data_IF_932386970276
#
_entry.id   IF_932386970276
#
_cell.length_a   1.000
_cell.length_b   1.000
_cell.length_c   1.000
_cell.angle_alpha   90.00
_cell.angle_beta   90.00
_cell.angle_gamma   90.00
#
_symmetry.space_group_name_H-M   'P 1'
#
loop_
_entity.id
_entity.type
_entity.pdbx_description
1 polymer ?
#
# COMPACT_ATOMS: atom_id res chain seq x y z
N UNK A 1 6.70 -31.27 -0.40
CA UNK A 1 7.50 -30.22 -0.11
C UNK A 1 7.41 -29.69 1.36
N UNK A 2 7.95 -29.75 2.07
CA UNK A 2 8.13 -28.73 3.25
C UNK A 2 7.78 -27.45 3.51
N UNK A 3 6.52 -27.57 3.65
CA UNK A 3 5.97 -25.58 4.05
C UNK A 3 7.47 -24.61 4.52
N UNK A 4 7.87 -23.76 3.87
CA UNK A 4 8.86 -23.03 3.98
C UNK A 4 8.61 -21.83 4.88
N UNK A 5 7.73 -21.80 5.01
CA UNK A 5 6.92 -20.52 5.91
C UNK A 5 5.74 -21.13 7.19
N UNK A 6 5.97 -20.75 8.05
CA UNK A 6 4.65 -21.48 9.08
C UNK A 6 4.21 -19.99 9.77
N UNK A 7 2.46 -20.36 8.95
CA UNK A 7 1.64 -19.45 9.22
C UNK A 7 1.14 -19.52 10.83
N UNK A 8 1.79 -18.62 12.00
CA UNK A 8 1.83 -18.36 13.33
C UNK A 8 0.14 -17.38 13.88
N UNK A 9 0.26 -16.80 12.89
CA UNK A 9 -0.97 -15.89 13.29
C UNK A 9 -1.84 -15.44 12.27
N UNK A 10 -3.23 -14.69 12.02
CA UNK A 10 -3.86 -14.21 11.00
C UNK A 10 -4.48 -13.59 11.26
N UNK A 11 -5.16 -12.35 10.67
CA UNK A 11 -5.83 -11.10 10.87
C UNK A 11 -7.48 -10.69 9.52
N UNK A 12 -8.50 -10.72 10.41
CA UNK A 12 -9.50 -10.46 9.09
C UNK A 12 -10.15 -9.21 10.00
N UNK A 13 -11.15 -8.34 9.05
CA UNK A 13 -11.76 -7.17 9.59
C UNK A 13 -13.73 -8.02 10.20
N UNK A 14 -14.28 -8.67 8.89
CA UNK A 14 -15.53 -9.44 8.94
C UNK A 14 -15.57 -10.74 8.41
N UNK A 15 -14.86 -11.08 7.53
CA UNK A 15 -14.78 -12.06 6.78
C UNK A 15 -14.47 -13.48 7.34
N UNK A 16 -15.14 -14.01 8.26
CA UNK A 16 -14.59 -15.06 9.01
C UNK A 16 -14.64 -16.56 8.38
N UNK A 17 -15.88 -16.79 7.29
CA UNK A 17 -16.31 -17.57 6.82
C UNK A 17 -14.35 -17.89 5.55
N UNK A 18 -13.27 -17.47 5.36
CA UNK A 18 -12.78 -16.90 4.78
C UNK A 18 -11.05 -17.76 5.40
N UNK A 19 -11.54 -17.20 6.89
CA UNK A 19 -10.63 -16.94 7.73
C UNK A 19 -10.37 -18.35 8.76
N UNK A 20 -12.10 -18.99 8.74
CA UNK A 20 -12.24 -20.48 9.29
C UNK A 20 -11.29 -21.76 7.88
N UNK A 21 -11.41 -21.07 7.10
CA UNK A 21 -10.68 -21.80 6.19
C UNK A 21 -9.39 -22.38 6.29
N UNK A 22 -8.91 -20.96 6.22
CA UNK A 22 -7.40 -20.47 6.46
C UNK A 22 -6.70 -20.83 7.95
N UNK A 23 -7.92 -20.67 9.02
CA UNK A 23 -7.45 -21.85 10.40
C UNK A 23 -7.22 -23.75 9.86
N UNK A 24 -8.14 -23.78 9.43
CA UNK A 24 -8.28 -25.41 9.34
C UNK A 24 -6.89 -25.61 8.08
N UNK A 25 -6.47 -24.97 7.40
CA UNK A 25 -5.16 -25.19 6.65
C UNK A 25 -4.13 -25.10 7.17
N UNK A 26 -3.96 -23.81 7.95
CA UNK A 26 -2.72 -23.53 8.40
C UNK A 26 -2.18 -23.28 9.88
N UNK A 27 -3.48 -23.85 10.27
CA UNK A 27 -3.17 -23.66 11.99
C UNK A 27 -2.85 -23.03 12.77
N UNK A 28 -2.95 -21.89 12.21
CA UNK A 28 -2.63 -20.40 13.27
C UNK A 28 -2.94 -20.96 14.60
N UNK A 29 -1.58 -20.12 15.48
CA UNK A 29 -1.94 -20.14 17.06
C UNK A 29 -3.02 -19.42 17.79
N UNK A 30 -3.10 -18.44 16.57
CA UNK A 30 -3.77 -16.94 17.26
C UNK A 30 -4.34 -16.30 16.11
N UNK A 31 -5.45 -15.62 16.38
CA UNK A 31 -6.48 -14.86 14.74
C UNK A 31 -6.77 -13.79 15.70
N UNK A 32 -6.84 -12.76 15.06
CA UNK A 32 -7.56 -11.71 15.11
C UNK A 32 -8.62 -11.35 14.44
N UNK A 33 -9.76 -10.94 14.97
CA UNK A 33 -11.05 -10.72 13.89
C UNK A 33 -11.33 -8.75 14.72
N UNK A 34 -11.52 -8.00 13.71
CA UNK A 34 -11.75 -7.00 14.25
C UNK A 34 -13.10 -6.69 14.63
N UNK A 35 -13.98 -7.58 14.25
CA UNK A 35 -15.43 -7.25 14.32
C UNK A 35 -16.10 -8.45 15.90
N UNK A 36 -16.14 -7.87 16.54
CA UNK A 36 -16.16 -8.51 18.10
C UNK A 36 -17.58 -9.16 17.79
N UNK A 37 -18.39 -8.94 17.14
CA UNK A 37 -19.77 -10.04 17.18
C UNK A 37 -19.60 -11.22 16.17
N UNK A 38 -18.70 -11.12 15.13
CA UNK A 38 -17.83 -12.02 14.59
C UNK A 38 -16.74 -12.48 15.01
N UNK A 39 -15.99 -12.34 15.75
CA UNK A 39 -15.35 -12.89 16.62
C UNK A 39 -15.74 -13.95 17.65
N UNK A 40 -17.10 -13.57 18.20
CA UNK A 40 -17.27 -14.78 18.85
C UNK A 40 -18.31 -15.92 18.13
N UNK A 41 -19.02 -15.77 16.90
CA UNK A 41 -19.28 -16.28 15.98
C UNK A 41 -18.29 -17.51 15.51
N UNK A 42 -16.98 -16.84 15.36
CA UNK A 42 -15.61 -17.72 15.01
C UNK A 42 -15.38 -18.61 15.74
N UNK A 43 -15.64 -18.21 17.10
CA UNK A 43 -14.92 -18.74 18.58
C UNK A 43 -16.11 -20.20 18.34
N UNK A 44 -17.18 -20.04 17.67
CA UNK A 44 -17.76 -21.06 18.12
C UNK A 44 -17.83 -22.08 16.65
N UNK A 45 -17.51 -21.69 15.70
CA UNK A 45 -17.02 -22.49 14.65
C UNK A 45 -15.68 -23.22 14.18
N UNK A 46 -15.25 -22.84 15.07
CA UNK A 46 -13.20 -23.13 15.26
C UNK A 46 -13.49 -24.08 16.62
N UNK A 47 -14.75 -23.80 17.57
CA UNK A 47 -14.05 -24.87 18.76
C UNK A 47 -13.31 -26.37 18.61
N UNK A 48 -13.44 -26.87 17.67
CA UNK A 48 -13.18 -28.28 17.75
C UNK A 48 -11.09 -27.81 16.84
N UNK A 49 -10.54 -26.67 17.38
CA UNK A 49 -9.34 -26.29 16.84
C UNK A 49 -8.44 -25.71 18.33
N UNK A 50 -7.38 -25.64 18.08
CA UNK A 50 -6.53 -25.26 19.40
C UNK A 50 -5.96 -23.71 18.69
N UNK A 51 -6.81 -22.86 18.27
CA UNK A 51 -6.58 -21.71 17.38
C UNK A 51 -7.25 -20.55 18.65
N UNK A 52 -6.64 -19.21 19.40
CA UNK A 52 -7.03 -18.91 19.89
C UNK A 52 -7.76 -17.54 19.29
N UNK A 53 -8.93 -16.84 19.60
CA UNK A 53 -9.47 -15.96 18.66
C UNK A 53 -9.16 -14.56 19.80
N UNK A 54 -8.38 -13.71 19.23
CA UNK A 54 -8.85 -12.10 19.90
C UNK A 54 -9.27 -11.16 19.11
N UNK A 55 -9.55 -9.86 19.47
CA UNK A 55 -10.49 -9.09 18.88
C UNK A 55 -9.72 -7.46 18.97
N UNK A 56 -10.55 -6.24 17.89
CA UNK A 56 -10.14 -5.55 18.30
C UNK A 56 -8.51 -4.71 17.98
N UNK A 57 -8.25 -3.61 18.33
CA UNK A 57 -6.82 -2.97 18.44
C UNK A 57 -5.64 -3.83 19.42
N UNK A 58 -6.40 -4.58 20.57
CA UNK A 58 -5.38 -4.90 21.11
C UNK A 58 -5.49 -6.74 20.61
N UNK A 59 -6.27 -7.27 19.77
CA UNK A 59 -6.26 -8.35 18.99
C UNK A 59 -4.90 -8.21 18.13
N UNK A 60 -5.01 -7.21 17.42
CA UNK A 60 -4.05 -6.61 16.02
C UNK A 60 -2.98 -6.78 16.95
N UNK A 61 -2.38 -5.96 17.92
CA UNK A 61 -1.39 -5.49 18.44
C UNK A 61 -0.66 -6.97 19.04
N UNK A 62 -1.83 -8.45 19.64
CA UNK A 62 -0.68 -9.51 19.95
C UNK A 62 -0.44 -10.46 19.20
N UNK A 63 -1.25 -10.45 17.98
CA UNK A 63 -1.03 -10.83 16.68
C UNK A 63 0.69 -10.76 15.93
N UNK A 64 0.32 -9.08 16.09
CA UNK A 64 1.61 -8.41 15.43
C UNK A 64 3.08 -8.68 16.26
N UNK A 65 2.57 -8.81 17.54
CA UNK A 65 4.20 -9.55 18.65
C UNK A 65 4.26 -10.56 19.00
N UNK A 66 3.83 -11.64 18.44
CA UNK A 66 3.53 -13.20 18.37
C UNK A 66 5.20 -13.33 18.69
N UNK A 67 5.77 -13.69 19.36
CA UNK A 67 7.33 -14.31 20.01
C UNK A 67 7.95 -14.96 18.67
N UNK A 68 6.90 -16.37 18.19
CA UNK A 68 7.87 -17.12 17.21
C UNK A 68 8.01 -16.46 16.09
N UNK A 69 7.07 -15.35 15.49
CA UNK A 69 6.91 -14.85 14.25
C UNK A 69 8.35 -13.89 13.96
N UNK A 70 8.79 -14.12 12.85
CA UNK A 70 10.00 -13.12 12.26
C UNK A 70 9.96 -12.40 11.36
N UNK A 71 8.77 -12.31 10.49
CA UNK A 71 8.04 -11.20 9.62
C UNK A 71 6.28 -11.27 10.04
N UNK A 72 6.17 -9.73 10.19
CA UNK A 72 4.66 -9.17 9.66
C UNK A 72 4.48 -8.62 8.48
N UNK A 73 3.30 -9.38 7.84
CA UNK A 73 2.86 -8.87 6.58
C UNK A 73 1.62 -7.81 7.35
N UNK A 74 2.32 -6.86 7.22
CA UNK A 74 0.88 -5.44 7.00
C UNK A 74 -0.12 -5.40 5.84
N UNK A 75 -0.70 -5.71 5.90
CA UNK A 75 -2.14 -5.84 4.84
C UNK A 75 -3.43 -5.54 4.84
N UNK A 76 -4.00 -4.74 6.53
CA UNK A 76 -4.93 -4.31 6.60
C UNK A 76 -4.84 -2.85 5.95
N UNK A 77 -6.17 -2.19 5.61
CA UNK A 77 -6.31 -1.15 4.67
C UNK A 77 -6.60 -0.28 5.83
N UNK A 78 -6.05 1.21 5.41
CA UNK A 78 -6.71 2.53 6.22
C UNK A 78 -5.30 2.74 7.31
N UNK A 79 -5.19 3.22 8.37
CA UNK A 79 -4.72 3.58 9.37
C UNK A 79 -4.72 2.66 10.26
N UNK A 80 -5.34 1.66 10.33
CA UNK A 80 -5.97 0.25 11.39
C UNK A 80 -4.13 0.02 11.75
N UNK A 81 -3.96 -0.41 10.53
CA UNK A 81 -2.47 -1.33 10.55
C UNK A 81 -1.41 -0.49 11.38
N UNK A 82 -1.12 0.83 11.75
CA UNK A 82 -0.23 1.72 11.95
C UNK A 82 -0.03 1.32 13.27
N UNK A 83 -0.11 1.33 14.15
CA UNK A 83 -0.26 0.38 15.68
C UNK A 83 0.61 -0.53 15.64
N UNK A 84 -0.41 -1.70 14.83
CA UNK A 84 0.16 -3.09 14.95
C UNK A 84 1.97 -3.29 14.02
N UNK A 85 2.06 -2.29 13.33
CA UNK A 85 3.59 -2.19 12.41
C UNK A 85 4.28 -1.79 13.96
N UNK A 86 3.57 -0.72 14.47
CA UNK A 86 4.67 0.08 15.69
C UNK A 86 5.03 -1.25 16.55
N UNK A 87 4.10 -1.81 16.96
CA UNK A 87 4.25 -2.77 17.98
C UNK A 87 5.38 -4.04 17.42
N UNK A 88 5.14 -4.12 15.86
CA UNK A 88 5.91 -5.31 15.33
C UNK A 88 7.19 -5.14 15.50
N UNK A 89 7.58 -4.03 15.14
CA UNK A 89 9.15 -3.37 14.95
C UNK A 89 9.40 -3.35 16.46
N UNK A 90 9.11 -2.61 17.24
CA UNK A 90 9.62 -2.59 18.43
C UNK A 90 9.55 -4.02 19.07
N UNK A 91 9.10 -4.85 18.72
CA UNK A 91 9.33 -6.56 18.86
C UNK A 91 10.18 -7.37 18.23
N UNK A 92 11.30 -6.23 17.50
CA UNK A 92 12.06 -6.64 16.45
C UNK A 92 12.20 -7.65 15.15
N UNK A 93 10.39 -7.20 14.39
CA UNK A 93 9.99 -8.18 13.59
C UNK A 93 10.08 -7.39 12.38
N UNK A 94 10.61 -7.81 11.55
CA UNK A 94 10.63 -7.80 10.11
C UNK A 94 9.18 -7.75 9.40
N UNK A 95 9.10 -5.93 8.53
CA UNK A 95 7.76 -5.60 8.09
C UNK A 95 7.74 -5.96 6.68
N UNK A 96 7.34 -7.11 6.31
CA UNK A 96 6.05 -6.97 4.49
C UNK A 96 5.12 -5.71 4.85
N UNK A 97 6.10 -4.95 4.11
CA UNK A 97 5.01 -4.13 4.17
C UNK A 97 4.15 -3.42 2.87
N UNK A 98 2.57 -4.27 2.85
CA UNK A 98 1.66 -3.81 1.91
C UNK A 98 0.56 -2.53 2.11
N UNK A 99 0.62 -2.20 3.46
CA UNK A 99 -0.22 -1.13 3.77
C UNK A 99 0.54 0.17 3.91
N UNK A 100 0.25 1.00 2.60
CA UNK A 100 0.74 2.64 1.77
C UNK A 100 0.66 3.50 3.30
N UNK A 101 -0.17 3.30 4.09
CA UNK A 101 -1.00 4.21 4.70
C UNK A 101 -0.12 4.44 5.72
N UNK A 102 0.47 3.14 6.25
CA UNK A 102 1.57 3.19 7.36
C UNK A 102 2.62 4.63 7.20
N UNK A 103 2.93 4.45 5.91
CA UNK A 103 4.53 4.83 5.53
C UNK A 103 4.09 6.85 4.82
N UNK A 104 2.59 7.12 4.57
CA UNK A 104 2.43 8.08 4.09
C UNK A 104 2.20 9.26 5.46
N UNK A 105 1.12 7.96 6.44
CA UNK A 105 0.72 9.27 7.74
C UNK A 105 2.16 9.14 8.87
N UNK A 106 3.05 8.19 8.88
CA UNK A 106 4.04 7.87 10.00
C UNK A 106 5.60 7.83 9.72
N UNK A 107 5.58 7.53 8.43
CA UNK A 107 6.92 7.33 7.84
C UNK A 107 8.30 8.08 8.77
N UNK A 108 7.86 8.99 8.87
CA UNK A 108 8.86 9.87 9.94
C UNK A 108 9.07 9.33 11.16
N UNK A 109 8.49 8.37 11.64
CA UNK A 109 8.48 7.52 12.83
C UNK A 109 8.67 6.49 12.93
N UNK A 110 8.40 5.46 11.29
CA UNK A 110 8.37 4.40 11.49
C UNK A 110 9.83 3.83 11.05
N UNK A 111 10.58 4.71 9.75
CA UNK A 111 11.70 4.43 8.93
C UNK A 111 12.76 4.67 10.51
N UNK A 112 12.98 6.11 10.88
CA UNK A 112 14.10 5.98 12.06
C UNK A 112 13.52 4.56 13.60
N UNK A 113 12.86 4.55 13.78
CA UNK A 113 12.37 3.51 14.20
C UNK A 113 12.67 1.80 13.99
N UNK A 114 12.62 1.76 12.14
CA UNK A 114 13.44 0.71 12.08
C UNK A 114 14.54 0.05 12.38
N UNK A 115 15.08 1.05 11.71
CA UNK A 115 16.41 1.41 12.12
C UNK A 115 17.60 1.10 13.34
N UNK A 116 16.41 1.96 14.33
CA UNK A 116 16.89 2.30 15.98
C UNK A 116 16.66 0.24 16.37
N UNK A 117 15.77 -0.23 16.27
CA UNK A 117 15.28 -1.80 16.23
C UNK A 117 16.39 -3.00 15.33
N UNK A 118 16.41 -1.98 14.39
CA UNK A 118 17.45 -2.86 13.02
C UNK A 118 16.38 -4.09 12.51
N UNK A 119 15.58 -3.94 12.12
CA UNK A 119 14.16 -4.02 11.57
C UNK A 119 14.42 -3.84 10.16
N UNK A 120 13.72 -4.53 9.14
CA UNK A 120 13.85 -4.72 7.66
C UNK A 120 12.66 -4.01 7.58
N UNK A 121 12.31 -2.95 6.60
CA UNK A 121 10.85 -2.53 5.73
C UNK A 121 10.78 -2.96 4.60
N UNK A 122 10.16 -4.17 4.11
CA UNK A 122 10.41 -5.03 2.85
C UNK A 122 8.85 -4.71 1.99
N UNK A 123 9.09 -4.03 1.15
CA UNK A 123 8.11 -3.42 0.35
C UNK A 123 7.44 -4.81 -0.36
N UNK A 124 5.63 -4.66 -0.35
CA UNK A 124 5.07 -5.87 -1.42
C UNK A 124 4.32 -4.51 -2.37
N UNK A 125 3.79 -3.50 -1.75
CA UNK A 125 3.78 -2.84 -3.10
C UNK A 125 4.37 -2.95 -4.70
N UNK A 126 3.70 -3.19 -5.35
CA UNK A 126 4.33 -3.38 -6.65
C UNK A 126 5.30 -2.49 -7.46
N UNK A 127 5.50 -1.56 -6.79
CA UNK A 127 6.16 -0.68 -7.12
C UNK A 127 7.15 -0.77 -6.63
N UNK A 128 7.33 -0.29 -5.57
CA UNK A 128 8.00 -0.03 -4.33
C UNK A 128 9.01 -1.12 -4.38
N UNK A 129 8.23 -2.64 -4.72
CA UNK A 129 8.95 -3.87 -5.00
C UNK A 129 10.09 -3.95 -5.70
N UNK A 130 9.34 -3.34 -7.30
CA UNK A 130 10.32 -2.98 -8.49
C UNK A 130 11.44 -2.23 -7.64
N UNK A 131 11.40 -0.85 -7.15
CA UNK A 131 12.33 -0.55 -7.00
C UNK A 131 13.36 -0.81 -5.99
N UNK A 132 12.85 -1.19 -4.86
CA UNK A 132 13.85 -1.97 -3.69
C UNK A 132 14.31 -3.05 -5.03
N UNK A 133 14.14 -3.89 -5.79
CA UNK A 133 14.56 -5.13 -6.90
C UNK A 133 15.91 -4.33 -7.42
N UNK A 134 15.32 -3.22 -8.55
CA UNK A 134 16.15 -2.24 -9.27
C UNK A 134 17.28 -1.93 -7.99
N UNK A 135 17.75 -1.44 -7.43
CA UNK A 135 18.39 -1.43 -5.89
C UNK A 135 19.43 -2.07 -5.46
N UNK A 136 18.60 -3.52 -5.61
CA UNK A 136 19.59 -4.92 -5.14
C UNK A 136 21.15 -4.85 -6.12
N UNK A 137 22.26 -4.67 -5.66
CA UNK A 137 23.42 -4.74 -6.31
C UNK A 137 23.98 -2.92 -6.82
N UNK A 138 23.26 -2.53 -6.21
CA UNK A 138 23.71 -1.15 -6.43
C UNK A 138 24.11 -0.01 -5.37
N UNK A 139 23.61 -1.09 -3.71
CA UNK A 139 23.85 -0.20 -2.71
C UNK A 139 24.93 0.89 -2.25
N UNK A 140 24.18 1.84 -2.03
CA UNK A 140 25.71 3.08 -1.34
C UNK A 140 25.46 4.35 -3.12
N UNK A 141 24.85 3.72 -4.46
CA UNK A 141 25.51 4.65 -5.01
C UNK A 141 24.02 5.46 -5.23
N UNK A 142 24.08 6.64 -5.67
CA UNK A 142 23.20 8.11 -5.56
C UNK A 142 22.34 8.12 -6.31
N UNK A 143 20.36 7.98 -6.03
CA UNK A 143 19.53 7.58 -7.30
C UNK A 143 19.64 9.07 -7.32
N UNK A 144 20.04 9.33 -8.83
CA UNK A 144 19.20 10.48 -9.53
C UNK A 144 17.82 10.72 -9.49
N UNK A 145 16.48 9.99 -9.78
CA UNK A 145 15.72 9.83 -10.21
C UNK A 145 14.89 8.65 -9.83
N UNK A 146 13.71 8.50 -9.31
CA UNK A 146 12.79 7.03 -8.83
C UNK A 146 11.42 7.77 -10.21
N UNK A 147 11.78 6.44 -11.27
CA UNK A 147 10.43 6.74 -12.15
C UNK A 147 9.45 5.64 -12.03
N UNK A 148 8.47 6.20 -10.81
CA UNK A 148 7.38 5.74 -10.27
C UNK A 148 6.21 5.07 -11.50
N UNK A 149 6.19 3.97 -11.79
CA UNK A 149 5.28 3.75 -13.22
C UNK A 149 3.76 3.86 -12.50
N UNK A 150 2.73 3.86 -13.55
CA UNK A 150 0.79 3.83 -13.58
C UNK A 150 0.39 3.69 -14.75
N UNK A 151 -0.76 2.87 -14.35
CA UNK A 151 -1.10 2.29 -15.01
C UNK A 151 -2.31 3.45 -15.78
N UNK A 152 -2.06 4.73 -15.24
CA UNK A 152 -2.91 5.43 -15.77
C UNK A 152 -4.42 5.39 -15.44
N UNK A 153 -4.59 4.46 -14.70
CA UNK A 153 -6.21 3.81 -14.26
C UNK A 153 -7.22 4.06 -15.60
N UNK A 154 -8.92 3.63 -15.48
CA UNK A 154 -9.58 3.23 -16.28
C UNK A 154 -9.93 4.31 -17.25
N UNK A 155 -9.97 6.13 -16.47
CA UNK A 155 -9.79 7.12 -17.54
C UNK A 155 -8.66 7.64 -17.71
N UNK A 156 -7.91 7.15 -18.22
CA UNK A 156 -6.39 7.33 -19.10
C UNK A 156 -7.13 7.72 -20.79
N UNK A 157 -6.91 9.05 -20.91
CA UNK A 157 -6.70 10.25 -21.71
C UNK A 157 -8.57 10.78 -21.77
N UNK A 158 -9.15 10.90 -20.99
CA UNK A 158 -10.22 11.35 -20.79
C UNK A 158 -10.17 12.66 -19.95
N UNK A 159 -10.84 13.68 -20.72
CA UNK A 159 -10.73 15.16 -20.08
C UNK A 159 -11.89 15.48 -18.76
N UNK A 160 -11.80 16.60 -17.75
CA UNK A 160 -12.76 16.55 -16.89
C UNK A 160 -14.14 16.75 -17.17
N UNK A 161 -14.26 16.91 -18.54
CA UNK A 161 -15.62 17.15 -18.91
C UNK A 161 -16.28 16.21 -19.05
N UNK A 162 -15.77 14.28 -19.20
CA UNK A 162 -15.92 13.05 -19.22
C UNK A 162 -15.96 12.65 -18.11
N UNK A 163 -15.65 13.45 -17.10
CA UNK A 163 -15.43 12.64 -15.58
C UNK A 163 -16.92 13.16 -15.17
N UNK A 164 -17.58 14.40 -15.96
CA UNK A 164 -18.72 14.98 -15.02
C UNK A 164 -19.71 13.74 -14.76
N UNK A 165 -19.92 12.99 -14.86
CA UNK A 165 -20.83 12.00 -14.84
C UNK A 165 -20.39 10.75 -14.51
N UNK A 166 -19.15 10.58 -14.39
CA UNK A 166 -19.02 8.97 -13.89
C UNK A 166 -19.42 8.48 -12.61
N UNK A 167 -19.87 6.83 -12.94
CA UNK A 167 -20.68 6.22 -11.85
C UNK A 167 -19.40 5.44 -10.64
N UNK A 168 -20.07 4.98 -10.19
CA UNK A 168 -19.58 4.27 -9.34
C UNK A 168 -18.77 2.90 -10.16
N UNK A 169 -19.43 2.21 -10.88
CA UNK A 169 -19.63 1.12 -11.38
C UNK A 169 -18.93 1.38 -12.57
N UNK A 170 -18.30 2.49 -13.29
CA UNK A 170 -17.28 3.10 -13.89
C UNK A 170 -16.12 3.15 -13.57
N UNK A 171 -15.82 3.97 -12.46
CA UNK A 171 -14.51 3.88 -11.72
C UNK A 171 -13.91 2.71 -11.19
N UNK A 172 -14.72 1.93 -10.66
CA UNK A 172 -14.45 0.13 -10.44
C UNK A 172 -13.66 -0.54 -11.46
N UNK A 173 -13.54 -0.14 -12.51
CA UNK A 173 -13.58 -1.08 -13.90
C UNK A 173 -12.18 -1.07 -14.10
N UNK A 174 -11.02 -1.57 -13.61
CA UNK A 174 -10.00 -1.75 -13.47
C UNK A 174 -9.34 -2.00 -14.62
N UNK A 175 -8.32 -1.49 -15.56
CA UNK A 175 -8.14 -2.42 -17.02
C UNK A 175 -7.06 -4.04 -17.05
N UNK A 176 -6.16 -3.97 -15.59
CA UNK A 176 -5.63 -4.87 -15.38
C UNK A 176 -4.95 -5.44 -14.55
N UNK A 177 -5.89 -4.71 -13.50
CA UNK A 177 -5.68 -5.20 -12.04
C UNK A 177 -6.98 -5.23 -11.23
N UNK A 178 -7.19 -6.93 -10.70
CA UNK A 178 -8.58 -7.08 -9.86
C UNK A 178 -8.18 -6.76 -8.77
N UNK A 179 -8.70 -6.07 -7.97
CA UNK A 179 -8.59 -4.96 -6.85
C UNK A 179 -9.18 -4.74 -6.32
N UNK A 180 -9.15 -4.20 -4.74
CA UNK A 180 -10.23 -3.87 -3.61
C UNK A 180 -10.95 -2.49 -4.25
N UNK A 181 -12.58 -2.26 -3.74
CA UNK A 181 -12.63 -0.91 -4.21
C UNK A 181 -11.88 0.29 -3.73
N UNK A 182 -11.46 0.10 -2.58
CA UNK A 182 -11.09 1.93 -2.27
C UNK A 182 -9.60 2.07 -3.24
N UNK A 183 -8.93 1.29 -3.12
CA UNK A 183 -7.81 1.13 -4.51
C UNK A 183 -8.40 1.46 -5.63
N UNK A 184 -9.15 0.88 -6.26
CA UNK A 184 -9.38 0.95 -7.44
C UNK A 184 -10.20 2.57 -7.94
N UNK A 185 -11.07 2.88 -6.85
CA UNK A 185 -11.07 4.36 -7.09
C UNK A 185 -9.52 5.15 -6.51
N UNK A 186 -9.01 5.17 -6.38
CA UNK A 186 -7.71 5.60 -5.90
C UNK A 186 -6.90 5.62 -6.98
N UNK A 187 -7.21 4.30 -7.86
CA UNK A 187 -6.23 4.41 -9.36
C UNK A 187 -6.59 5.10 -10.38
N UNK A 188 -7.78 5.21 -9.76
CA UNK A 188 -8.81 5.90 -11.23
C UNK A 188 -8.91 7.55 -10.91
N UNK A 189 -8.51 7.91 -10.07
CA UNK A 189 -7.98 9.35 -9.78
C UNK A 189 -7.03 9.67 -9.35
N UNK A 190 -6.14 8.46 -9.69
CA UNK A 190 -4.34 9.01 -9.73
C UNK A 190 -4.01 9.16 -8.10
N UNK A 191 -4.89 9.73 -7.29
CA UNK A 191 -4.57 8.93 -5.70
C UNK A 191 -3.37 8.40 -5.46
N UNK A 192 -3.86 7.25 -5.84
CA UNK A 192 -3.09 5.89 -5.23
C UNK A 192 -1.43 6.11 -5.69
N UNK A 193 -1.32 6.55 -6.43
CA UNK A 193 -0.04 6.84 -7.38
C UNK A 193 0.62 8.26 -6.78
N UNK A 194 -0.18 8.90 -6.11
CA UNK A 194 0.10 9.63 -5.13
C UNK A 194 0.47 9.71 -3.75
N UNK A 195 -0.16 8.65 -3.36
CA UNK A 195 0.10 8.20 -2.34
C UNK A 195 1.67 7.07 -2.26
N UNK A 196 1.61 6.87 -3.05
CA UNK A 196 2.87 5.87 -3.66
C UNK A 196 4.02 6.62 -3.73
N UNK A 197 3.97 7.91 -4.03
CA UNK A 197 5.04 9.15 -4.27
C UNK A 197 5.58 9.12 -2.50
N UNK A 198 4.53 9.65 -1.86
CA UNK A 198 4.78 9.94 -0.58
C UNK A 198 5.68 8.68 -0.24
N UNK A 199 5.19 6.96 -0.28
CA UNK A 199 5.82 5.83 1.13
C UNK A 199 6.74 5.48 -0.14
N UNK A 200 7.41 6.35 -1.44
CA UNK A 200 8.53 5.73 -1.84
C UNK A 200 9.81 6.99 -1.31
N UNK A 201 9.33 8.12 -0.60
CA UNK A 201 10.11 9.06 -0.34
C UNK A 201 10.68 8.80 1.06
N UNK A 202 9.67 7.69 1.92
CA UNK A 202 10.36 7.80 2.86
C UNK A 202 11.38 6.03 2.77
N UNK A 203 10.28 5.04 1.71
CA UNK A 203 10.96 3.97 2.09
C UNK A 203 12.92 3.92 1.46
N UNK A 204 12.54 4.70 0.37
CA UNK A 204 13.83 4.93 -0.59
C UNK A 204 15.27 6.57 -0.15
N UNK A 205 14.29 6.84 1.43
CA UNK A 205 15.17 8.00 1.66
C UNK A 205 15.57 9.47 0.24
N UNK A 206 14.55 9.56 -0.34
CA UNK A 206 14.79 10.74 -1.51
C UNK A 206 13.84 11.68 -1.57
N UNK A 207 14.02 13.13 -2.01
CA UNK A 207 13.29 13.82 -2.16
C UNK A 207 12.13 13.67 -3.10
N UNK A 208 10.34 14.30 -2.55
CA UNK A 208 9.49 14.10 -3.51
C UNK A 208 9.88 14.49 -4.95
N UNK A 209 10.38 15.39 -5.19
CA UNK A 209 10.90 15.71 -6.41
C UNK A 209 11.96 14.75 -7.17
N UNK A 210 12.53 14.10 -6.68
CA UNK A 210 13.47 13.52 -7.63
C UNK A 210 12.61 11.85 -7.49
N UNK A 211 11.28 11.65 -7.75
CA UNK A 211 10.28 10.79 -8.30
C UNK A 211 9.04 10.96 -8.92
N UNK A 212 9.64 11.06 -10.28
CA UNK A 212 8.56 11.25 -11.50
C UNK A 212 7.61 9.93 -12.05
N UNK A 213 6.19 10.61 -11.77
CA UNK A 213 5.28 9.79 -12.27
C UNK A 213 5.52 9.80 -13.63
N UNK A 214 5.70 7.98 -14.18
CA UNK A 214 5.30 8.04 -16.02
C UNK A 214 4.25 6.62 -16.06
N UNK A 215 3.08 7.25 -16.82
CA UNK A 215 1.91 6.15 -17.14
C UNK A 215 2.85 5.36 -17.81
N UNK A 216 2.58 4.12 -17.93
CA UNK A 216 2.90 2.73 -18.56
C UNK A 216 1.52 2.17 -19.11
N UNK A 217 0.92 1.85 -19.42
CA UNK A 217 -0.54 1.07 -19.62
C UNK A 217 -0.50 -0.23 -19.90
N UNK A 218 0.59 -1.20 -20.20
CA UNK A 218 0.51 -2.26 -20.26
C UNK A 218 0.63 -2.92 -18.42
N UNK A 219 1.45 -2.05 -17.80
CA UNK A 219 1.53 -2.52 -16.23
C UNK A 219 3.17 -4.06 -16.22
N UNK A 220 3.67 -3.61 -17.45
CA UNK A 220 4.62 -4.80 -17.46
C UNK A 220 5.97 -4.56 -16.54
N UNK A 221 6.26 -2.62 -16.85
CA UNK A 221 7.58 -2.50 -16.20
C UNK A 221 6.68 -1.59 -14.46
N UNK A 222 7.50 -2.68 -13.60
CA UNK A 222 6.38 -1.88 -12.86
C UNK A 222 7.35 -1.08 -11.71
N UNK A 223 8.29 -0.43 -11.70
CA UNK A 223 8.93 0.45 -11.59
C UNK A 223 11.07 0.72 -12.42
N UNK A 224 11.04 2.07 -11.86
CA UNK A 224 12.21 1.70 -12.68
C UNK A 224 13.62 3.09 -11.79
N UNK A 225 14.59 2.61 -11.45
CA UNK A 225 15.70 3.80 -11.12
C UNK A 225 16.24 4.21 -11.86
N UNK A 226 16.89 5.56 -12.25
CA UNK A 226 17.52 6.44 -12.50
C UNK A 226 18.71 6.67 -11.73
N UNK A 227 20.03 6.42 -12.25
CA UNK A 227 21.28 6.33 -11.16
C UNK A 227 22.05 7.76 -11.80
N UNK A 228 22.81 8.34 -11.30
CA UNK A 228 23.40 9.79 -11.07
C UNK A 228 24.88 9.85 -12.71
N UNK A 229 24.72 8.68 -13.11
CA UNK A 229 26.07 7.94 -14.32
C UNK A 229 24.42 8.13 -15.49
N UNK A 230 23.33 8.13 -15.50
CA UNK A 230 22.34 8.08 -16.25
C UNK A 230 22.17 6.50 -16.45
N UNK A 231 22.43 5.53 -15.66
CA UNK A 231 21.63 4.57 -15.99
C UNK A 231 20.54 4.35 -15.51
N UNK A 232 19.24 3.65 -15.94
CA UNK A 232 18.09 3.56 -15.68
C UNK A 232 18.15 1.33 -15.81
N UNK A 233 17.66 1.40 -14.36
CA UNK A 233 17.53 -0.06 -14.27
C UNK A 233 15.89 -0.58 -13.51
N UNK A 234 15.00 -1.44 -14.18
CA UNK A 234 13.49 -1.53 -13.79
C UNK A 234 13.30 -2.99 -13.79
N UNK A 235 12.53 -3.36 -12.87
CA UNK A 235 11.70 -4.30 -12.98
C UNK A 235 10.32 -4.41 -13.13
N UNK A 236 10.53 -5.79 -14.09
CA UNK A 236 9.45 -6.48 -15.24
C UNK A 236 8.76 -7.37 -14.65
N UNK A 237 7.12 -7.85 -14.84
CA UNK A 237 6.78 -8.29 -14.42
C UNK A 237 5.41 -8.71 -15.13
N UNK A 238 4.56 -9.88 -14.98
CA UNK A 238 3.08 -9.85 -15.54
C UNK A 238 2.77 -9.28 -14.44
N UNK A 239 1.14 -8.71 -14.52
CA UNK A 239 0.79 -8.49 -13.21
C UNK A 239 -0.18 -8.60 -12.18
N UNK A 240 1.19 -9.50 -11.57
CA UNK A 240 0.87 -10.39 -9.92
C UNK A 240 1.16 -10.37 -8.68
N UNK A 241 0.59 -9.82 -7.82
CA UNK A 241 0.82 -9.87 -6.84
C UNK A 241 1.93 -10.98 -5.68
N UNK A 242 1.56 -12.04 -6.61
CA UNK A 242 2.26 -13.70 -5.88
C UNK A 242 3.99 -12.85 -6.02
N UNK A 243 4.80 -12.54 -6.69
CA UNK A 243 5.93 -11.78 -7.23
C UNK A 243 6.77 -11.24 -6.12
N UNK A 244 5.65 -9.96 -5.74
CA UNK A 244 6.27 -8.83 -4.70
C UNK A 244 6.30 -9.78 -3.22
N UNK A 245 4.94 -10.16 -2.71
CA UNK A 245 4.69 -10.93 -1.64
C UNK A 245 6.07 -12.23 -1.32
N UNK A 246 5.92 -13.14 -2.61
CA UNK A 246 7.33 -13.90 -2.60
C UNK A 246 8.42 -13.31 -2.18
N UNK A 247 8.67 -11.85 -3.12
CA UNK A 247 10.01 -11.44 -2.93
C UNK A 247 10.45 -10.75 -1.65
N UNK A 248 9.29 -10.52 -0.65
CA UNK A 248 9.46 -10.05 0.64
C UNK A 248 9.71 -11.32 1.72
N UNK A 249 8.62 -12.16 1.67
CA UNK A 249 9.12 -12.75 2.49
C UNK A 249 10.23 -13.83 2.25
N UNK A 250 10.87 -13.98 1.11
CA UNK A 250 12.63 -14.83 0.91
C UNK A 250 13.33 -13.88 0.58
N UNK A 251 13.34 -12.72 0.89
CA UNK A 251 14.61 -11.85 0.64
C UNK A 251 15.31 -12.31 1.85
N UNK A 252 16.47 -12.46 0.98
CA UNK A 252 16.85 -12.03 -0.38
C UNK A 252 16.97 -12.93 -1.62
N UNK A 253 16.39 -13.98 -1.27
CA UNK A 253 16.64 -15.17 -2.36
C UNK A 253 14.95 -14.90 -3.16
N UNK A 254 15.10 -15.77 -4.54
CA UNK A 254 14.50 -15.63 -5.44
C UNK A 254 13.53 -17.18 -5.75
N UNK A 255 12.75 -17.60 -5.44
CA UNK A 255 12.57 -18.96 -5.68
C UNK A 255 11.49 -19.39 -6.52
N UNK A 256 11.40 -20.52 -6.77
CA UNK A 256 10.17 -20.48 -8.14
C UNK A 256 8.86 -20.53 -7.75
N UNK A 257 8.06 -19.60 -8.43
CA UNK A 257 6.87 -19.11 -8.53
C UNK A 257 5.77 -19.14 -9.65
N UNK A 258 5.36 -20.12 -9.36
CA UNK A 258 4.02 -20.88 -11.11
C UNK A 258 3.40 -19.67 -11.31
N UNK A 259 3.25 -19.56 -12.93
CA UNK A 259 2.08 -18.46 -13.16
C UNK A 259 3.04 -18.37 -15.01
N UNK A 260 2.39 -17.19 -14.78
CA UNK A 260 2.62 -16.70 -16.80
C UNK A 260 4.19 -16.06 -16.24
N UNK A 261 4.43 -16.13 -17.16
CA UNK A 261 5.93 -15.71 -17.74
C UNK A 261 5.74 -14.59 -18.85
N UNK A 262 6.49 -13.23 -18.91
CA UNK A 262 6.65 -12.39 -20.27
C UNK A 262 6.98 -12.83 -21.34
N UNK A 263 6.55 -12.62 -22.44
CA UNK A 263 6.37 -13.23 -23.65
C UNK A 263 7.23 -11.73 -24.38
N UNK A 264 8.60 -11.54 -24.99
CA UNK A 264 8.95 -10.26 -25.50
C UNK A 264 8.47 -10.54 -26.85
N UNK A 265 8.25 -11.47 -27.02
CA UNK A 265 7.82 -11.46 -28.99
C UNK A 265 6.47 -11.12 -29.05
N UNK A 266 5.35 -11.61 -27.94
CA UNK A 266 4.27 -10.92 -28.48
C UNK A 266 4.02 -9.85 -27.82
N UNK A 267 5.06 -9.38 -26.71
CA UNK A 267 4.35 -8.07 -26.29
C UNK A 267 4.96 -6.94 -27.39
N UNK A 268 5.92 -7.06 -27.96
CA UNK A 268 6.47 -6.16 -29.03
C UNK A 268 6.82 -4.87 -28.80
N UNK A 269 6.55 -3.99 -27.87
CA UNK A 269 6.60 -2.88 -27.73
C UNK A 269 5.56 -2.22 -26.10
N UNK A 270 6.63 -1.36 -25.52
CA UNK A 270 6.36 -1.12 -24.38
C UNK A 270 5.23 0.77 -24.59
N UNK A 271 4.96 1.23 -24.12
CA UNK A 271 4.45 2.69 -24.27
C UNK A 271 4.50 3.54 -23.11
N UNK A 272 4.83 4.77 -23.04
CA UNK A 272 5.28 5.63 -21.87
C UNK A 272 4.60 7.00 -22.33
N UNK A 273 4.03 7.44 -21.23
CA UNK A 273 3.07 8.87 -20.89
C UNK A 273 3.57 9.53 -20.06
N UNK A 274 3.46 10.97 -20.37
CA UNK A 274 3.18 11.76 -19.21
C UNK A 274 2.26 11.47 -18.63
N UNK A 275 1.86 11.78 -17.00
CA UNK A 275 0.60 12.21 -16.89
C UNK A 275 -0.17 12.52 -16.59
N UNK A 276 -1.19 12.85 -16.91
CA UNK A 276 -2.11 14.78 -17.29
C UNK A 276 -2.96 14.71 -15.98
N UNK A 277 -1.90 16.04 -15.19
CA UNK A 277 -1.97 15.87 -13.14
C UNK A 277 -2.95 17.08 -13.49
N UNK A 278 -3.21 17.96 -14.79
CA UNK A 278 -4.47 18.96 -14.61
C UNK A 278 -6.12 17.84 -14.65
N UNK A 279 -6.39 17.10 -15.22
CA UNK A 279 -7.45 16.18 -15.20
C UNK A 279 -7.71 15.13 -13.89
N UNK A 280 -6.17 15.06 -13.96
CA UNK A 280 -6.78 13.65 -12.32
C UNK A 280 -5.76 14.68 -11.22
N UNK A 281 -6.03 15.75 -10.78
CA UNK A 281 -5.69 16.77 -9.86
C UNK A 281 -5.26 15.57 -8.44
N UNK A 282 -5.58 14.48 -8.11
CA UNK A 282 -5.51 13.77 -6.89
C UNK A 282 -3.40 13.40 -6.87
N UNK A 283 -2.75 13.26 -8.29
CA UNK A 283 -1.58 13.64 -8.00
C UNK A 283 -0.76 14.63 -7.48
N UNK A 284 -1.45 15.73 -7.97
CA UNK A 284 -0.77 17.13 -7.40
C UNK A 284 -0.99 17.70 -5.77
N UNK A 285 -2.21 17.18 -5.55
CA UNK A 285 -2.58 16.92 -4.27
C UNK A 285 -1.42 16.42 -3.14
N UNK A 286 -1.08 14.97 -3.63
CA UNK A 286 -0.32 14.25 -3.14
C UNK A 286 1.11 14.90 -3.15
N UNK A 287 1.74 15.20 -4.20
CA UNK A 287 3.37 16.15 -4.43
C UNK A 287 2.76 17.41 -3.54
N UNK A 288 1.65 18.23 -3.20
CA UNK A 288 2.32 19.19 -2.05
C UNK A 288 2.02 18.49 -1.24
N UNK A 289 1.25 17.41 -0.42
CA UNK A 289 1.79 16.89 1.03
C UNK A 289 2.60 16.33 0.78
N UNK A 290 2.93 15.47 -0.27
CA UNK A 290 4.53 14.92 0.26
C UNK A 290 6.09 16.22 0.68
N UNK A 291 5.64 17.23 -0.43
CA UNK A 291 6.26 18.63 -0.09
C UNK A 291 6.62 19.38 1.07
N UNK A 292 5.39 19.61 1.38
CA UNK A 292 5.02 19.89 2.81
C UNK A 292 5.25 19.42 3.79
N UNK A 293 4.85 18.12 3.95
CA UNK A 293 5.23 16.45 5.02
C UNK A 293 4.23 17.42 6.85
N UNK A 294 5.31 16.78 7.23
CA UNK A 294 3.92 16.94 8.66
C UNK A 294 2.94 16.17 8.68
N UNK A 295 1.78 16.41 9.54
CA UNK A 295 0.44 16.20 9.35
C UNK A 295 -0.54 16.65 8.46
N UNK A 296 0.08 16.65 7.07
CA UNK A 296 -0.82 17.16 5.41
C UNK A 296 -0.91 15.67 4.93
N UNK A 297 0.50 14.73 4.79
CA UNK A 297 0.22 13.44 4.12
C UNK A 297 -1.24 13.08 4.94
N UNK A 298 -1.47 13.03 6.63
CA UNK A 298 -2.24 12.37 7.08
C UNK A 298 -3.71 12.55 6.72
N UNK A 299 -3.54 14.03 6.24
CA UNK A 299 -5.27 14.92 5.84
C UNK A 299 -5.71 14.63 4.52
N UNK A 300 -4.84 14.30 3.54
CA UNK A 300 -4.77 13.65 2.81
C UNK A 300 -5.12 12.31 2.46
N UNK A 301 -4.74 11.34 2.71
CA UNK A 301 -4.99 10.47 3.22
C UNK A 301 -6.51 9.94 3.87
N UNK A 302 -7.06 10.79 4.86
CA UNK A 302 -8.40 10.57 5.65
C UNK A 302 -9.23 11.10 5.17
N UNK A 303 -8.98 12.53 4.37
CA UNK A 303 -10.05 12.82 3.41
C UNK A 303 -10.17 12.13 1.96
N UNK A 304 -9.59 11.50 1.71
CA UNK A 304 -9.49 10.65 0.62
C UNK A 304 -10.52 8.75 1.02
N UNK A 305 -9.64 8.47 2.40
CA UNK A 305 -10.62 7.47 2.49
C UNK A 305 -12.19 7.64 3.00
N UNK A 306 -12.61 9.16 3.61
CA UNK A 306 -13.64 9.21 3.74
C UNK A 306 -14.66 9.55 2.45
N UNK A 307 -13.84 10.52 1.58
CA UNK A 307 -14.75 11.02 0.11
C UNK A 307 -15.03 9.76 -1.01
N UNK A 308 -13.84 8.85 -0.75
CA UNK A 308 -14.10 7.57 -1.79
C UNK A 308 -15.02 6.58 -0.94
N UNK A 309 -15.71 6.35 0.47
CA UNK A 309 -15.82 5.69 1.14
C UNK A 309 -17.72 6.43 0.72
N UNK A 310 -18.26 7.50 0.39
CA UNK A 310 -19.01 8.89 0.50
C UNK A 310 -19.11 8.34 -1.00
N UNK A 311 -18.36 8.52 -2.43
CA UNK A 311 -18.42 8.14 -3.44
C UNK A 311 -19.04 6.71 -4.14
N UNK A 312 -18.44 5.36 -3.33
CA UNK A 312 -18.97 4.38 -3.18
C UNK A 312 -20.54 4.10 -2.49
N UNK A 313 -21.23 4.59 -1.89
CA UNK A 313 -22.00 5.08 -1.27
C UNK A 313 -23.23 5.95 -2.17
N UNK A 314 -22.53 7.15 -2.94
CA UNK A 314 -23.48 7.79 -4.13
C UNK A 314 -23.69 8.96 -3.19
N UNK A 315 -23.33 9.13 -2.18
CA UNK A 315 -23.24 10.34 -1.19
C UNK A 315 -22.71 11.66 -1.83
N UNK A 316 -21.34 11.52 -2.43
CA UNK A 316 -20.99 12.42 -3.57
C UNK A 316 -20.63 11.92 -4.92
N UNK A 317 -20.45 12.84 -5.71
CA UNK A 317 -20.27 12.57 -7.09
C UNK A 317 -18.45 12.76 -7.07
N UNK A 318 -18.18 11.77 -8.38
CA UNK A 318 -16.67 11.69 -8.89
C UNK A 318 -15.78 13.05 -8.71
N UNK A 319 -15.94 13.66 -9.15
CA UNK A 319 -14.99 15.16 -9.27
C UNK A 319 -14.88 15.69 -7.72
N UNK A 320 -15.96 15.70 -6.72
CA UNK A 320 -16.45 15.75 -5.59
C UNK A 320 -15.37 15.77 -4.45
N UNK A 321 -14.83 14.05 -5.15
CA UNK A 321 -13.66 13.50 -4.44
C UNK A 321 -12.60 14.68 -3.92
N UNK A 322 -11.82 14.98 -4.81
CA UNK A 322 -10.62 15.89 -5.15
C UNK A 322 -10.78 17.20 -4.37
N UNK A 323 -12.11 17.50 -4.47
CA UNK A 323 -12.62 19.21 -3.67
C UNK A 323 -12.67 18.71 -2.49
N UNK A 324 -13.16 17.46 -1.94
CA UNK A 324 -13.61 17.59 -0.27
C UNK A 324 -11.70 17.56 -0.24
N UNK A 325 -10.70 16.84 -0.48
CA UNK A 325 -9.97 16.21 -0.16
C UNK A 325 -8.71 17.47 0.08
N UNK A 326 -9.16 18.54 -1.05
CA UNK A 326 -8.61 19.60 -1.02
C UNK A 326 -8.89 20.94 -0.22
N UNK A 327 -10.53 20.95 0.32
CA UNK A 327 -10.85 21.49 1.17
C UNK A 327 -10.38 21.62 2.56
N UNK A 328 -9.97 20.22 2.54
CA UNK A 328 -9.69 19.17 4.38
C UNK A 328 -8.18 19.71 4.11
N UNK A 329 -7.35 20.18 3.10
CA UNK A 329 -6.24 20.32 2.84
C UNK A 329 -5.58 21.42 3.37
N UNK A 330 -6.57 22.03 2.87
CA UNK A 330 -6.60 24.08 2.93
C UNK A 330 -6.98 24.61 3.89
N UNK A 331 -7.93 23.98 4.78
CA UNK A 331 -8.36 24.15 6.30
C UNK A 331 -8.05 23.71 7.26
N UNK A 332 -6.70 22.67 7.05
CA UNK A 332 -6.18 22.12 8.22
C UNK A 332 -4.62 22.79 8.70
N UNK A 333 -4.48 23.05 9.71
CA UNK A 333 -3.14 23.61 10.53
C UNK A 333 -2.25 22.82 10.48
N UNK A 334 -0.82 22.56 9.53
CA UNK A 334 -0.01 21.74 9.51
C UNK A 334 0.85 21.56 10.60
N UNK A 335 1.06 20.43 11.27
CA UNK A 335 2.14 20.35 12.37
C UNK A 335 3.37 19.62 11.67
N UNK A 336 4.38 20.11 12.27
CA UNK A 336 6.00 19.92 11.21
C UNK A 336 6.20 18.11 11.59
N UNK A 337 6.12 18.29 12.84
CA UNK A 337 6.74 16.80 13.22
C UNK A 337 5.64 15.93 14.43
N UNK A 338 4.44 15.36 13.62
CA UNK A 338 3.18 15.03 14.46
C UNK A 338 3.70 13.50 15.34
N UNK A 339 3.85 13.50 16.60
CA UNK A 339 3.81 12.82 17.09
C UNK A 339 2.84 11.78 16.80
N UNK A 340 3.07 10.02 17.03
CA UNK A 340 1.21 9.10 16.72
C UNK A 340 0.53 9.70 17.27
N UNK A 341 0.03 10.39 18.33
CA UNK A 341 -0.84 10.51 19.25
C UNK A 341 -1.71 11.74 18.11
N UNK A 342 -0.92 12.59 17.75
CA UNK A 342 -1.12 13.85 16.99
C UNK A 342 -1.85 13.23 15.49
N UNK A 343 -0.94 12.24 14.95
CA UNK A 343 -1.55 11.91 13.37
C UNK A 343 -2.71 11.08 13.69
N UNK A 344 -3.17 10.24 15.24
CA UNK A 344 -4.33 9.63 15.22
C UNK A 344 -5.50 10.73 15.62
N UNK A 345 -5.06 11.78 15.74
CA UNK A 345 -6.44 12.90 16.13
C UNK A 345 -6.68 13.70 14.94
N UNK A 346 -5.21 13.52 13.87
CA UNK A 346 -5.60 14.34 12.79
C UNK A 346 -6.38 13.90 11.90
N UNK A 347 -6.23 12.35 11.84
CA UNK A 347 -7.12 11.31 11.12
C UNK A 347 -8.47 11.84 11.46
N UNK A 348 -8.60 11.54 12.45
CA UNK A 348 -10.19 11.50 13.73
C UNK A 348 -11.06 12.73 13.07
N UNK A 349 -10.21 14.13 13.24
CA UNK A 349 -10.85 14.94 12.83
C UNK A 349 -11.24 15.81 11.23
#
# INVERSE_FOLDING_TARGET
YKRQIEVLGLAAGKNIELLEQQIREFHPVCVAVWNKSKAEELKVKIADTATRVVTGMEGLIEIATLEKAEILVTAIVGMIGLRPTIAAIQSGKDIALANKETMVTAGHLIMPMAKEYNVRILPVDSEHSAIFQSLQGNKGNPIHKILLTASGGPFRGKKEEDLLNIRVEDALKHPNWSMGQKITIDSSTMINKGLEVIEAKWLFDVNVDQIQVVVQPQSVIHSMVEYEDGAVMAQLGTPDMKLPIQYALYYPERRYLPGDRLDFWEMGKLDFEKPDMDTFYGLKLAYKAGREGGSLPTVLNAANELAVSKFLKREVKYLEIMEIIEDCMNAHKNIANPSLEQILQTEAE
#
